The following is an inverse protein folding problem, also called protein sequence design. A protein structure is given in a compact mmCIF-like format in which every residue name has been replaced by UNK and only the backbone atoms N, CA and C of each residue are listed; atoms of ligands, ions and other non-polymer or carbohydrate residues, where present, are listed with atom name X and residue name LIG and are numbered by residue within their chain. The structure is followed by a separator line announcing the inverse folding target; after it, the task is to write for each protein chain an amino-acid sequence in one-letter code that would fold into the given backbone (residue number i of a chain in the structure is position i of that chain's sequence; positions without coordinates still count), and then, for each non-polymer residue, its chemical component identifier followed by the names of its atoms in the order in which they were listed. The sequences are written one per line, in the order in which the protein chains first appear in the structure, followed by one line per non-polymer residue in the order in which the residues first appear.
data_IF_280114101646
#
_entry.id   IF_280114101646
#
_cell.length_a   1.000
_cell.length_b   1.000
_cell.length_c   1.000
_cell.angle_alpha   90.00
_cell.angle_beta   90.00
_cell.angle_gamma   90.00
#
_symmetry.space_group_name_H-M   'P 1'
#
loop_
_entity.id
_entity.type
_entity.pdbx_description
1 polymer ?
#
# COMPACT_ATOMS: atom_id res chain seq x y z
N UNK A 1 -12.84 -12.38 2.50
CA UNK A 1 -12.06 -11.29 2.91
C UNK A 1 -11.12 -12.29 3.28
N UNK A 2 -9.98 -12.56 3.66
CA UNK A 2 -9.10 -13.37 4.31
C UNK A 2 -9.16 -12.03 5.52
N UNK A 3 -9.04 -12.97 6.43
CA UNK A 3 -8.38 -12.44 8.08
C UNK A 3 -7.64 -11.72 8.21
N UNK A 4 -6.56 -11.85 7.28
CA UNK A 4 -5.43 -11.20 7.38
C UNK A 4 -5.52 -9.71 6.39
N UNK A 5 -6.36 -9.05 5.92
CA UNK A 5 -6.23 -8.17 5.08
C UNK A 5 -6.87 -7.35 6.05
N UNK A 6 -7.83 -7.32 6.94
CA UNK A 6 -8.52 -6.85 8.11
C UNK A 6 -7.70 -6.20 9.10
N UNK A 7 -5.89 -6.48 9.04
CA UNK A 7 -4.82 -5.84 9.88
C UNK A 7 -4.80 -5.08 8.91
N UNK A 8 -4.86 -4.64 7.95
CA UNK A 8 -3.73 -3.91 7.40
C UNK A 8 -4.61 -2.09 7.44
N UNK A 9 -4.06 -1.29 7.81
CA UNK A 9 -4.17 -0.25 8.82
C UNK A 9 -3.73 1.22 7.90
N UNK A 10 -4.46 2.38 7.55
CA UNK A 10 -3.74 3.40 7.35
C UNK A 10 -2.86 3.80 8.17
N UNK A 11 -1.65 4.56 7.20
CA UNK A 11 -0.01 4.77 7.83
C UNK A 11 0.70 4.12 7.89
N UNK A 12 0.41 2.50 7.91
CA UNK A 12 1.56 1.82 7.78
C UNK A 12 2.47 1.89 6.00
N UNK A 13 3.49 1.06 6.45
CA UNK A 13 4.23 1.43 4.94
C UNK A 13 4.02 -0.23 4.62
N UNK A 14 4.34 -0.10 2.68
CA UNK A 14 4.37 -1.01 1.75
C UNK A 14 5.72 -1.19 1.71
N UNK A 15 6.31 -2.03 1.75
CA UNK A 15 7.77 -2.37 1.56
C UNK A 15 7.70 -3.46 0.05
N UNK A 16 8.57 -3.43 -0.27
CA UNK A 16 8.79 -4.37 -1.82
C UNK A 16 9.27 -5.35 -0.94
N UNK A 17 9.58 -6.40 -2.06
CA UNK A 17 10.08 -8.00 -2.15
C UNK A 17 11.84 -7.86 -1.87
N UNK A 18 12.17 -6.79 -2.43
CA UNK A 18 13.17 -5.83 -2.58
C UNK A 18 14.09 -5.12 -1.49
N UNK A 19 13.01 -5.31 -0.25
CA UNK A 19 13.20 -4.28 1.05
C UNK A 19 12.85 -2.76 0.93
N UNK A 20 12.55 -2.26 -0.02
CA UNK A 20 12.34 -0.98 -0.55
C UNK A 20 11.30 -0.49 -0.18
N UNK A 21 10.89 0.66 0.33
CA UNK A 21 9.53 1.19 0.43
C UNK A 21 9.12 2.14 -0.85
N UNK A 22 7.62 1.50 -0.89
CA UNK A 22 6.90 1.34 -1.81
C UNK A 22 6.20 2.42 -1.65
N UNK A 23 5.57 2.95 -0.74
CA UNK A 23 4.55 3.51 0.12
C UNK A 23 3.73 3.37 0.88
N UNK A 24 3.17 4.39 1.40
CA UNK A 24 2.36 4.05 2.71
C UNK A 24 1.04 4.63 2.41
N UNK A 25 0.15 3.69 3.57
CA UNK A 25 -1.23 2.80 2.97
C UNK A 25 -2.21 4.19 3.48
N UNK A 26 -2.82 4.51 2.51
CA UNK A 26 -4.16 5.57 2.65
C UNK A 26 -5.08 4.82 3.31
N UNK A 27 -5.72 3.70 2.45
CA UNK A 27 -6.46 2.47 2.86
C UNK A 27 -6.62 1.52 2.73
N UNK A 28 -7.79 0.59 2.44
CA UNK A 28 -7.78 -0.78 1.67
C UNK A 28 -9.18 0.07 0.74
N UNK A 29 -9.50 -0.01 -0.65
CA UNK A 29 -10.45 -0.17 -1.21
C UNK A 29 -10.68 -0.80 -2.42
N UNK A 30 -11.65 -1.72 -2.06
CA UNK A 30 -12.45 -2.82 -2.93
C UNK A 30 -10.91 -3.81 -2.18
N UNK A 31 -10.83 -4.40 -3.47
CA UNK A 31 -9.42 -5.53 -3.51
C UNK A 31 -7.96 -4.85 -3.86
N UNK A 32 -7.86 -3.54 -3.40
CA UNK A 32 -6.60 -2.92 -3.93
C UNK A 32 -6.28 -2.46 -2.39
N UNK A 33 -4.62 -1.77 -1.93
CA UNK A 33 -4.27 -1.05 -1.28
C UNK A 33 -4.06 0.17 -2.07
N UNK A 34 -4.97 1.39 -1.25
CA UNK A 34 -4.11 2.77 -2.02
C UNK A 34 -3.25 3.33 -1.20
N UNK A 35 -2.60 3.67 -2.09
CA UNK A 35 -1.29 4.31 -1.27
C UNK A 35 -1.87 5.92 -1.07
N UNK A 36 -0.79 6.49 -0.04
CA UNK A 36 -0.85 7.85 0.23
C UNK A 36 -0.54 8.55 -0.80
N UNK A 37 -0.94 9.62 -0.96
CA UNK A 37 -1.02 10.94 -2.08
C UNK A 37 0.44 11.72 -1.52
N UNK A 38 0.54 11.30 -0.28
CA UNK A 38 2.17 12.34 0.02
C UNK A 38 3.25 11.76 -0.63
N UNK A 39 3.38 10.57 -0.46
CA UNK A 39 4.05 8.98 -0.73
C UNK A 39 4.13 8.96 -2.08
N UNK A 40 3.62 9.85 -2.90
CA UNK A 40 3.65 9.27 -4.70
C UNK A 40 5.07 9.72 -4.78
N UNK A 41 5.61 8.70 -5.93
CA UNK A 41 6.96 9.06 -6.47
C UNK A 41 7.04 10.49 -7.01
N UNK A 42 8.50 10.48 -7.89
CA UNK A 42 8.59 12.33 -8.34
C UNK A 42 8.28 11.80 -9.86
N UNK A 43 7.72 13.60 -10.46
CA UNK A 43 7.49 13.90 -12.19
C UNK A 43 5.97 13.66 -12.36
N UNK A 44 5.66 12.78 -12.91
CA UNK A 44 4.51 12.62 -13.61
C UNK A 44 3.34 11.74 -12.72
N UNK A 45 4.25 11.35 -11.85
CA UNK A 45 3.42 10.32 -10.48
C UNK A 45 3.24 11.40 -8.98
N UNK A 46 3.98 12.12 -9.21
CA UNK A 46 3.53 13.65 -7.98
C UNK A 46 2.43 14.09 -7.58
N UNK A 47 2.07 13.51 -6.52
CA UNK A 47 0.53 13.72 -6.22
C UNK A 47 -0.27 12.64 -6.45
N UNK A 48 -0.24 11.51 -7.03
CA UNK A 48 -1.48 10.50 -7.42
C UNK A 48 -1.32 9.46 -6.12
N UNK A 49 -2.69 8.99 -6.50
CA UNK A 49 -2.98 7.85 -5.90
C UNK A 49 -2.31 6.34 -6.36
N UNK A 50 -1.48 5.91 -5.93
CA UNK A 50 -1.19 4.53 -6.49
C UNK A 50 -1.89 3.53 -5.54
N UNK A 51 -1.96 2.36 -6.13
CA UNK A 51 -2.88 1.33 -5.66
C UNK A 51 -2.31 -0.19 -6.08
N UNK A 52 -1.84 -0.96 -5.09
CA UNK A 52 -1.35 -2.21 -5.21
C UNK A 52 -2.38 -3.05 -5.06
N UNK A 53 -2.31 -4.29 -5.76
CA UNK A 53 -3.51 -5.48 -5.88
C UNK A 53 -3.17 -6.34 -4.38
N UNK A 54 -4.50 -6.54 -3.40
CA UNK A 54 -3.94 -6.93 -2.23
C UNK A 54 -3.91 -8.48 -2.98
N UNK A 55 -3.69 -9.44 -4.10
CA UNK A 55 -3.59 -10.55 -4.33
C UNK A 55 -2.20 -10.37 -4.48
N UNK A 56 -1.02 -9.12 -4.33
CA UNK A 56 0.19 -9.06 -4.06
C UNK A 56 0.80 -9.19 -2.78
N UNK A 57 -0.23 -9.16 -1.68
CA UNK A 57 0.39 -9.22 -0.40
C UNK A 57 0.60 -10.40 0.31
N UNK A 58 1.79 -10.68 0.52
CA UNK A 58 2.70 -11.91 1.32
C UNK A 58 2.31 -12.04 2.49
N UNK A 59 2.97 -11.11 3.36
CA UNK A 59 2.79 -11.01 5.02
C UNK A 59 1.90 -9.43 5.28
N UNK A 60 1.81 -9.66 6.27
CA UNK A 60 1.33 -7.98 7.13
C UNK A 60 1.98 -8.29 8.47
N UNK A 61 2.95 -7.51 9.02
CA UNK A 61 3.73 -7.16 9.99
C UNK A 61 3.09 -5.88 11.30
N UNK A 62 3.14 -5.88 12.01
CA UNK A 62 2.94 -5.31 13.25
C UNK A 62 3.88 -3.68 13.75
#
# INVERSE_FOLDING_TARGET
MSTEISKIRGHMEVIGADGVHIGTVDKVDGDRIKLTKADSGMGSHKGHHHYISLALVAEIDD
#
